data_IF_352716308500
#
_entry.id   IF_352716308500
#
_cell.length_a   1.000
_cell.length_b   1.000
_cell.length_c   1.000
_cell.angle_alpha   90.00
_cell.angle_beta   90.00
_cell.angle_gamma   90.00
#
_symmetry.space_group_name_H-M   'P 1'
#
loop_
_entity.id
_entity.type
_entity.pdbx_description
1 polymer ?
#
# COMPACT_ATOMS: atom_id res chain seq x y z
N UNK A 1 -1.10 15.26 8.33
CA UNK A 1 -2.29 15.91 8.92
C UNK A 1 -3.80 15.72 8.63
N UNK A 2 -4.03 15.57 9.73
CA UNK A 2 -5.74 15.46 9.89
C UNK A 2 -6.81 16.36 9.81
N UNK A 3 -5.89 17.67 9.40
CA UNK A 3 -7.41 18.76 9.19
C UNK A 3 -7.92 19.56 8.02
N UNK A 4 -7.50 18.33 6.83
CA UNK A 4 -7.76 18.20 5.65
C UNK A 4 -7.37 19.67 4.81
N UNK A 5 -6.38 20.23 5.66
CA UNK A 5 -5.69 21.67 4.86
C UNK A 5 -4.56 21.19 4.23
N UNK A 6 -4.04 21.45 3.48
CA UNK A 6 -2.97 20.76 2.93
C UNK A 6 -1.16 22.29 3.64
N UNK A 7 -0.08 22.13 3.70
CA UNK A 7 0.86 22.40 3.82
C UNK A 7 0.92 24.11 3.21
N UNK A 8 0.49 24.21 2.11
CA UNK A 8 0.48 25.57 1.04
C UNK A 8 -0.85 25.98 0.93
N UNK A 9 -1.79 25.66 2.08
CA UNK A 9 -3.42 26.01 2.26
C UNK A 9 -4.14 25.74 0.82
N UNK A 10 -3.78 24.72 0.44
CA UNK A 10 -4.80 24.38 -1.34
C UNK A 10 -5.25 23.25 -0.08
N UNK A 11 -6.45 22.76 -0.51
CA UNK A 11 -7.16 21.23 -0.77
C UNK A 11 -5.80 20.49 0.11
N UNK A 12 -6.03 19.47 0.90
CA UNK A 12 -5.22 18.57 1.43
C UNK A 12 -5.14 17.12 0.60
N UNK A 13 -4.64 16.16 0.10
CA UNK A 13 -4.28 14.98 -0.18
C UNK A 13 -5.48 14.25 -0.10
N UNK A 14 -5.87 14.33 0.94
CA UNK A 14 -7.56 13.53 1.59
C UNK A 14 -8.56 14.55 2.15
N UNK A 15 -8.44 15.55 1.50
CA UNK A 15 -10.03 16.15 2.10
C UNK A 15 -10.95 15.76 1.87
N UNK A 16 -10.90 14.94 0.03
CA UNK A 16 -12.40 14.56 0.18
C UNK A 16 -13.28 13.57 0.77
N UNK A 17 -11.81 12.44 0.84
CA UNK A 17 -12.06 11.32 2.50
C UNK A 17 -12.34 11.91 3.05
N UNK A 18 -11.78 13.03 3.98
CA UNK A 18 -12.62 13.64 4.98
C UNK A 18 -13.65 14.10 5.03
N UNK A 19 -14.19 14.88 4.05
CA UNK A 19 -15.43 15.34 3.75
C UNK A 19 -16.52 14.07 3.69
N UNK A 20 -16.48 13.29 2.75
CA UNK A 20 -17.38 12.00 2.78
C UNK A 20 -17.31 11.31 4.35
N UNK A 21 -16.27 11.29 5.01
CA UNK A 21 -16.47 10.53 6.28
C UNK A 21 -17.10 11.68 7.48
N UNK A 22 -16.93 13.25 6.75
CA UNK A 22 -17.54 13.74 8.05
C UNK A 22 -19.07 14.28 7.74
N UNK A 23 -19.46 14.12 6.57
CA UNK A 23 -20.76 14.23 5.74
C UNK A 23 -21.63 13.09 6.61
N UNK A 24 -20.82 11.56 6.60
CA UNK A 24 -21.37 10.39 7.05
C UNK A 24 -21.71 10.33 8.55
N UNK A 25 -20.86 10.88 9.22
CA UNK A 25 -21.18 11.33 10.58
C UNK A 25 -21.78 12.37 11.10
N UNK A 26 -22.26 13.49 10.21
CA UNK A 26 -23.18 14.12 10.35
C UNK A 26 -24.59 13.48 10.46
N UNK A 27 -24.65 12.85 9.71
CA UNK A 27 -26.04 12.23 9.18
C UNK A 27 -26.59 11.08 9.79
N UNK A 28 -25.34 9.88 10.30
CA UNK A 28 -25.16 8.43 11.05
C UNK A 28 -25.92 8.51 12.67
N UNK A 29 -26.86 7.59 12.69
CA UNK A 29 -26.99 7.05 14.24
C UNK A 29 -26.05 6.54 15.13
N UNK A 30 -25.25 5.93 14.53
CA UNK A 30 -24.17 4.88 14.99
C UNK A 30 -23.10 5.36 14.73
N UNK A 31 -21.76 5.45 15.03
CA UNK A 31 -20.26 5.97 14.47
C UNK A 31 -19.69 4.52 13.69
N UNK A 32 -20.46 3.23 13.85
CA UNK A 32 -20.41 1.62 13.47
C UNK A 32 -20.10 2.48 11.62
N UNK A 33 -21.93 2.91 11.33
CA UNK A 33 -22.54 2.81 9.92
C UNK A 33 -20.78 3.68 8.77
N UNK A 34 -20.30 4.06 9.34
CA UNK A 34 -19.46 5.18 8.65
C UNK A 34 -17.70 4.23 8.75
N UNK A 35 -18.05 3.41 9.12
CA UNK A 35 -16.54 2.61 9.20
C UNK A 35 -16.11 2.65 8.26
N UNK A 36 -16.73 1.95 6.98
CA UNK A 36 -15.73 2.42 5.77
C UNK A 36 -15.22 3.51 4.93
N UNK A 37 -15.97 4.84 5.41
CA UNK A 37 -15.40 6.09 5.06
C UNK A 37 -14.14 6.10 5.85
N UNK A 38 -14.36 6.14 7.26
CA UNK A 38 -13.22 6.00 8.16
C UNK A 38 -12.28 5.47 7.90
N UNK A 39 -11.97 4.07 7.72
CA UNK A 39 -11.25 3.28 6.84
C UNK A 39 -10.05 3.99 5.56
N UNK A 40 -10.73 4.32 4.80
CA UNK A 40 -10.54 4.68 3.08
C UNK A 40 -9.73 6.56 3.81
N UNK A 41 -10.27 7.14 4.77
CA UNK A 41 -9.10 8.13 5.30
C UNK A 41 -8.09 7.98 5.78
N UNK A 42 -8.03 6.97 6.80
CA UNK A 42 -6.91 6.44 7.45
C UNK A 42 -6.18 6.25 6.17
N UNK A 43 -6.40 5.09 5.26
CA UNK A 43 -5.76 4.62 3.97
C UNK A 43 -5.06 5.54 3.41
N UNK A 44 -5.76 6.39 2.92
CA UNK A 44 -5.49 7.64 2.39
C UNK A 44 -4.30 8.77 3.00
N UNK A 45 -4.30 8.60 4.38
CA UNK A 45 -3.26 9.20 5.53
C UNK A 45 -1.87 8.24 5.48
N UNK A 46 -2.11 7.31 5.78
CA UNK A 46 -0.96 6.18 6.13
C UNK A 46 -0.48 5.10 4.95
N UNK A 47 -1.26 5.26 4.11
CA UNK A 47 -1.27 4.60 3.00
C UNK A 47 -0.60 2.85 3.43
N UNK A 48 -1.32 2.25 4.37
CA UNK A 48 -1.24 0.86 5.36
C UNK A 48 -1.22 -0.29 4.08
N UNK A 49 -2.54 0.02 3.77
CA UNK A 49 -3.10 -1.07 2.59
C UNK A 49 -2.25 -1.11 1.25
N UNK A 50 -1.67 0.03 0.63
CA UNK A 50 -1.18 0.37 -0.68
C UNK A 50 0.73 -0.44 -0.21
N UNK A 51 0.86 -0.06 0.98
CA UNK A 51 2.63 -0.15 1.42
C UNK A 51 2.74 -1.63 1.48
N UNK A 52 1.35 -2.14 2.59
CA UNK A 52 1.48 -3.92 2.33
C UNK A 52 1.25 -4.12 1.08
N UNK A 53 0.62 -4.33 0.02
CA UNK A 53 0.86 -5.04 -1.29
C UNK A 53 1.62 -4.39 -1.87
N UNK A 54 2.16 -3.45 -1.88
CA UNK A 54 3.57 -3.24 -2.58
C UNK A 54 4.92 -3.84 -2.14
N UNK A 55 4.91 -3.79 -0.65
CA UNK A 55 5.97 -4.90 -0.26
C UNK A 55 5.78 -6.66 -0.62
N UNK A 56 4.41 -6.72 -0.48
CA UNK A 56 4.23 -8.21 -1.01
C UNK A 56 4.97 -8.16 -2.56
N UNK A 57 4.17 -7.67 -3.43
CA UNK A 57 5.03 -7.52 -4.95
C UNK A 57 6.35 -7.44 -4.56
N UNK A 58 7.54 -6.79 -4.25
CA UNK A 58 8.76 -6.89 -3.91
C UNK A 58 8.93 -7.59 -3.39
N UNK A 59 9.04 -7.97 -2.09
CA UNK A 59 9.15 -9.72 -1.68
C UNK A 59 9.36 -10.55 -2.90
N UNK A 60 7.81 -10.86 -3.65
CA UNK A 60 7.96 -12.36 -4.38
C UNK A 60 8.75 -11.91 -5.70
N UNK A 61 8.84 -10.86 -6.09
CA UNK A 61 10.05 -10.51 -7.70
C UNK A 61 11.38 -10.49 -6.81
N UNK A 62 11.75 -10.02 -5.41
CA UNK A 62 13.14 -10.86 -5.24
C UNK A 62 13.08 -12.45 -4.74
N UNK A 63 12.69 -12.84 -4.26
CA UNK A 63 12.21 -14.11 -4.17
C UNK A 63 12.46 -14.77 -5.77
N UNK A 64 11.76 -14.42 -6.91
CA UNK A 64 12.07 -14.95 -8.20
C UNK A 64 13.57 -14.88 -8.81
N UNK A 65 14.15 -13.52 -8.49
CA UNK A 65 15.08 -12.96 -8.71
C UNK A 65 16.19 -14.19 -8.37
N UNK A 66 16.19 -14.21 -6.94
CA UNK A 66 17.11 -15.02 -6.02
C UNK A 66 17.15 -16.28 -6.55
N UNK A 67 15.97 -16.91 -6.79
CA UNK A 67 15.53 -18.15 -7.31
C UNK A 67 16.11 -18.61 -9.29
N UNK A 68 16.23 -17.24 -10.22
CA UNK A 68 16.80 -17.03 -11.14
C UNK A 68 18.13 -17.72 -11.17
N UNK A 69 19.06 -16.55 -10.41
CA UNK A 69 20.04 -16.26 -10.00
C UNK A 69 20.76 -17.41 -9.57
N UNK A 70 20.12 -18.45 -8.77
CA UNK A 70 20.72 -19.90 -8.33
C UNK A 70 20.72 -21.08 -9.24
N UNK A 71 19.75 -20.71 -9.86
CA UNK A 71 19.63 -22.16 -11.22
C UNK A 71 21.06 -21.59 -12.33
N UNK A 72 21.02 -20.53 -12.27
CA UNK A 72 22.37 -19.79 -13.48
C UNK A 72 23.58 -20.49 -12.78
N UNK A 73 23.74 -20.05 -11.30
CA UNK A 73 25.27 -20.61 -10.55
C UNK A 73 25.18 -22.48 -11.03
N UNK A 74 23.76 -22.73 -10.19
CA UNK A 74 23.67 -24.63 -10.93
C UNK A 74 24.12 -24.26 -12.20
N UNK A 75 23.62 -24.04 -13.07
CA UNK A 75 24.28 -24.49 -14.36
C UNK A 75 25.11 -24.10 -14.85
N UNK A 76 25.94 -23.52 -14.39
CA UNK A 76 27.16 -23.12 -14.60
C UNK A 76 28.67 -24.20 -14.06
N UNK A 77 28.28 -24.42 -13.31
CA UNK A 77 29.03 -25.04 -12.31
C UNK A 77 28.63 -26.82 -12.61
N UNK A 78 27.55 -27.17 -13.18
CA UNK A 78 27.38 -28.72 -14.06
C UNK A 78 27.75 -28.62 -15.46
N UNK A 79 28.73 -27.58 -16.33
CA UNK A 79 29.12 -27.31 -17.62
C UNK A 79 30.57 -27.67 -17.64
N UNK A 80 31.85 -28.13 -16.57
CA UNK A 80 32.95 -28.63 -16.76
C UNK A 80 33.20 -30.09 -16.76
N UNK A 81 32.97 -30.85 -17.73
CA UNK A 81 33.64 -31.71 -18.04
C UNK A 81 33.03 -32.75 -19.19
N UNK A 82 33.50 -32.23 -20.43
CA UNK A 82 33.97 -33.80 -20.66
C UNK A 82 35.40 -34.14 -21.42
N UNK A 83 35.79 -35.19 -21.36
CA UNK A 83 36.88 -35.79 -21.38
C UNK A 83 37.71 -35.29 -22.49
#
# INVERSE_FOLDING_TARGET
MASGWGISGNKGRCYDFWMDFSECMSTCREPKDCTLLREDYFECLHHPKEFQRRNRVYKEEQRQLRAAAQKQKEGANGGTTPH
#
